data_IF_274080933688
#
_entry.id   IF_274080933688
#
_cell.length_a   1.000
_cell.length_b   1.000
_cell.length_c   1.000
_cell.angle_alpha   90.00
_cell.angle_beta   90.00
_cell.angle_gamma   90.00
#
_symmetry.space_group_name_H-M   'P 1'
#
loop_
_entity.id
_entity.type
_entity.pdbx_description
1 polymer ?
#
# COMPACT_ATOMS: atom_id res chain seq x y z
N UNK A 1 -9.92 22.06 22.58
CA UNK A 1 -8.58 22.14 21.86
C UNK A 1 -8.69 20.40 20.97
N UNK A 2 -8.75 19.98 22.10
CA UNK A 2 -8.62 18.06 21.40
C UNK A 2 -9.62 17.93 20.83
N UNK A 3 -11.32 18.49 20.25
CA UNK A 3 -12.54 18.08 19.91
C UNK A 3 -11.95 18.65 18.32
N UNK A 4 -11.45 19.78 18.27
CA UNK A 4 -10.74 20.62 16.81
C UNK A 4 -10.03 19.65 15.94
N UNK A 5 -9.00 19.21 16.53
CA UNK A 5 -7.86 18.35 16.13
C UNK A 5 -8.64 17.17 15.51
N UNK A 6 -9.40 16.34 16.22
CA UNK A 6 -9.86 15.42 15.87
C UNK A 6 -11.02 15.49 14.55
N UNK A 7 -11.03 16.85 14.48
CA UNK A 7 -12.54 17.16 13.16
C UNK A 7 -11.71 16.81 12.25
N UNK A 8 -10.19 17.29 12.10
CA UNK A 8 -9.35 16.91 11.08
C UNK A 8 -9.09 15.29 11.05
N UNK A 9 -9.45 14.52 11.36
CA UNK A 9 -8.97 13.13 11.40
C UNK A 9 -9.24 12.68 10.22
N UNK A 10 -10.69 12.46 9.36
CA UNK A 10 -11.13 11.90 8.43
C UNK A 10 -10.12 12.39 6.84
N UNK A 11 -10.26 14.05 7.27
CA UNK A 11 -9.14 14.32 6.09
C UNK A 11 -7.70 13.82 6.03
N UNK A 12 -7.01 13.72 7.50
CA UNK A 12 -5.76 13.15 7.51
C UNK A 12 -5.78 11.93 6.93
N UNK A 13 -6.44 10.81 7.14
CA UNK A 13 -6.88 9.76 6.70
C UNK A 13 -6.55 9.59 4.98
N UNK A 14 -7.51 10.70 4.37
CA UNK A 14 -7.43 10.23 3.12
C UNK A 14 -6.29 10.94 2.78
N UNK A 15 -5.12 12.04 3.42
CA UNK A 15 -4.12 12.70 3.02
C UNK A 15 -2.61 11.48 3.13
N UNK A 16 -2.78 10.06 4.29
CA UNK A 16 -2.33 9.07 4.52
C UNK A 16 -2.87 8.32 3.74
N UNK A 17 -3.62 7.56 3.15
CA UNK A 17 -3.97 6.83 1.79
C UNK A 17 -3.83 7.27 -0.04
N UNK A 18 -3.49 8.57 0.31
CA UNK A 18 -3.25 9.50 -0.89
C UNK A 18 -1.39 9.27 -0.99
N UNK A 19 -0.72 9.30 0.18
CA UNK A 19 0.63 9.22 0.48
C UNK A 19 1.28 7.74 0.32
N UNK A 20 0.58 6.45 1.08
CA UNK A 20 1.04 5.42 1.14
C UNK A 20 0.45 5.04 -0.56
N UNK A 21 -0.83 5.68 -0.97
CA UNK A 21 -1.09 5.09 -2.34
C UNK A 21 0.13 5.11 -3.37
N UNK A 22 0.80 5.74 -2.93
CA UNK A 22 2.01 6.94 -4.15
C UNK A 22 3.05 6.10 -3.83
N UNK A 23 3.59 5.22 -2.74
CA UNK A 23 4.48 4.54 -1.80
C UNK A 23 4.53 3.34 -3.29
N UNK A 24 3.11 2.65 -2.71
CA UNK A 24 2.87 1.32 -3.30
C UNK A 24 2.74 0.93 -4.85
N UNK A 25 2.26 2.54 -5.22
CA UNK A 25 1.85 2.52 -6.68
C UNK A 25 3.66 2.67 -7.39
N UNK A 26 4.28 3.54 -6.82
CA UNK A 26 5.90 3.62 -7.39
C UNK A 26 6.31 2.49 -7.21
N UNK A 27 6.38 1.64 -6.28
CA UNK A 27 7.01 0.19 -6.34
C UNK A 27 6.15 -0.90 -7.26
N UNK A 28 5.04 -0.58 -7.82
CA UNK A 28 4.58 -1.37 -8.97
C UNK A 28 4.43 -0.96 -10.08
N UNK A 29 5.25 0.64 -10.34
CA UNK A 29 6.05 0.95 -11.66
C UNK A 29 7.00 0.98 -11.48
N UNK A 30 8.05 0.48 -11.14
CA UNK A 30 9.45 0.17 -10.87
C UNK A 30 9.64 -1.39 -11.41
N UNK A 31 9.05 -1.99 -10.56
CA UNK A 31 9.01 -3.53 -11.21
C UNK A 31 8.54 -3.92 -12.71
N UNK A 32 7.16 -2.96 -12.81
CA UNK A 32 6.62 -3.30 -13.98
C UNK A 32 7.01 -2.74 -15.61
N UNK A 33 7.49 -1.63 -15.51
CA UNK A 33 7.93 -0.42 -16.09
C UNK A 33 9.71 -0.25 -16.47
N UNK A 34 10.18 -0.67 -15.04
CA UNK A 34 11.70 -0.57 -15.20
C UNK A 34 12.06 0.64 -15.24
N UNK A 35 10.82 1.53 -14.27
CA UNK A 35 11.00 3.12 -14.45
C UNK A 35 12.29 3.56 -13.34
N UNK A 36 12.76 3.37 -12.70
CA UNK A 36 14.18 4.02 -11.99
C UNK A 36 15.10 2.60 -11.74
N UNK A 37 16.64 3.32 -12.49
CA UNK A 37 17.73 2.82 -12.39
C UNK A 37 18.17 2.46 -10.80
N UNK A 38 18.29 1.55 -10.98
CA UNK A 38 18.91 1.43 -9.22
C UNK A 38 17.83 0.75 -7.76
N UNK A 39 16.46 0.58 -8.55
CA UNK A 39 15.65 -0.68 -7.81
C UNK A 39 15.58 -1.86 -8.30
N UNK A 40 15.41 -2.45 -7.93
CA UNK A 40 14.92 -3.63 -7.64
C UNK A 40 13.74 -4.24 -9.50
N UNK A 41 14.25 -5.01 -10.10
CA UNK A 41 13.58 -4.86 -11.72
C UNK A 41 14.00 -6.09 -11.96
N UNK A 42 12.54 -6.99 -11.49
CA UNK A 42 12.67 -8.50 -11.29
C UNK A 42 12.50 -8.94 -12.63
N UNK A 43 12.82 -10.04 -13.25
CA UNK A 43 12.72 -10.54 -14.57
C UNK A 43 10.79 -10.90 -14.71
N UNK A 44 10.36 -10.32 -16.38
CA UNK A 44 9.34 -10.55 -16.85
C UNK A 44 8.69 -12.06 -16.44
N UNK A 45 7.21 -12.11 -15.50
CA UNK A 45 6.73 -13.31 -15.45
C UNK A 45 7.22 -14.21 -14.18
N UNK A 46 7.99 -13.31 -13.60
CA UNK A 46 8.62 -14.14 -12.59
C UNK A 46 7.59 -13.67 -11.14
N UNK A 47 7.86 -14.75 -9.58
CA UNK A 47 7.00 -14.13 -9.15
C UNK A 47 6.65 -12.41 -8.36
N UNK A 48 7.96 -12.01 -8.08
CA UNK A 48 8.32 -10.36 -7.73
C UNK A 48 7.35 -9.60 -8.56
N UNK A 49 7.38 -10.30 -10.16
CA UNK A 49 6.94 -9.26 -11.47
C UNK A 49 5.81 -9.38 -11.02
N UNK A 50 5.33 -10.29 -10.92
CA UNK A 50 3.51 -10.58 -10.77
C UNK A 50 2.82 -9.95 -9.27
N UNK A 51 3.75 -9.65 -8.43
CA UNK A 51 3.28 -9.00 -7.05
C UNK A 51 3.34 -7.87 -7.47
N UNK A 52 3.85 -6.95 -8.57
CA UNK A 52 4.71 -6.11 -9.11
C UNK A 52 3.05 -5.46 -9.91
N UNK A 53 2.45 -6.21 -10.36
CA UNK A 53 1.00 -6.15 -11.03
C UNK A 53 0.12 -5.84 -9.97
N UNK A 54 -0.07 -6.32 -8.84
CA UNK A 54 -0.79 -6.34 -7.75
C UNK A 54 -0.83 -4.94 -7.39
N UNK A 55 0.44 -4.88 -7.01
CA UNK A 55 0.99 -3.35 -6.26
C UNK A 55 0.69 -2.13 -7.20
N UNK A 56 0.57 -2.32 -8.64
CA UNK A 56 0.41 -1.76 -9.68
C UNK A 56 -1.09 -1.21 -9.54
N UNK A 57 -1.81 -2.21 -9.85
CA UNK A 57 -3.30 -2.30 -9.91
C UNK A 57 -4.14 -1.57 -8.87
N UNK A 58 -3.38 -2.67 -7.66
CA UNK A 58 -4.28 -2.27 -6.47
C UNK A 58 -4.02 -0.88 -6.19
N UNK A 59 -2.91 -0.63 -6.06
CA UNK A 59 -1.93 0.73 -5.68
C UNK A 59 -2.98 1.96 -6.13
N UNK A 60 -3.26 2.00 -7.21
CA UNK A 60 -4.07 2.56 -7.92
C UNK A 60 -5.42 3.04 -7.88
N UNK A 61 -5.74 1.52 -7.80
CA UNK A 61 -7.29 1.48 -6.57
C UNK A 61 -6.85 2.30 -5.38
N UNK A 62 -6.34 2.04 -4.50
CA UNK A 62 -6.15 2.14 -3.07
C UNK A 62 -5.83 3.72 -2.81
N UNK A 63 -4.97 4.70 -4.58
CA UNK A 63 -4.72 5.70 -4.49
C UNK A 63 -5.56 6.87 -4.42
N UNK A 64 -6.76 6.21 -5.27
CA UNK A 64 -7.75 7.09 -5.74
C UNK A 64 -8.88 6.93 -4.70
N UNK A 65 -8.51 5.86 -4.26
CA UNK A 65 -10.01 5.49 -3.40
C UNK A 65 -10.87 4.74 -3.93
N UNK A 66 -10.69 3.65 -4.60
CA UNK A 66 -11.89 3.37 -5.24
C UNK A 66 -11.89 1.78 -4.79
N UNK A 67 -12.58 0.91 -4.35
CA UNK A 67 -13.03 -0.22 -3.69
C UNK A 67 -11.93 -0.05 -2.96
N UNK A 68 -11.88 0.71 -2.34
CA UNK A 68 -10.62 1.21 -1.12
C UNK A 68 -10.50 -0.49 0.30
N UNK A 69 -11.40 -0.45 0.58
CA UNK A 69 -11.60 -1.72 1.73
C UNK A 69 -10.65 -3.04 0.86
N UNK A 70 -11.46 -3.17 -0.42
CA UNK A 70 -10.72 -4.31 -0.85
C UNK A 70 -9.48 -4.46 -1.31
N UNK A 71 -8.98 -3.61 -1.89
CA UNK A 71 -7.56 -2.56 -2.33
C UNK A 71 -6.40 -2.74 -1.23
N UNK A 72 -6.97 -2.51 -0.09
CA UNK A 72 -6.54 -2.36 1.01
C UNK A 72 -6.33 -3.91 1.61
N UNK A 73 -7.62 -4.94 1.40
CA UNK A 73 -7.11 -6.29 1.85
C UNK A 73 -6.08 -7.14 1.51
N UNK A 74 -6.32 -6.78 0.07
CA UNK A 74 -5.26 -7.24 -1.44
C UNK A 74 -3.80 -6.86 -0.83
N UNK A 75 -3.65 -5.42 -0.21
CA UNK A 75 -2.40 -4.84 -0.32
C UNK A 75 -1.93 -5.64 1.04
N UNK A 76 -2.48 -5.38 1.89
CA UNK A 76 -1.90 -5.88 3.20
C UNK A 76 -1.71 -7.75 3.19
N UNK A 77 -2.15 -8.29 2.33
CA UNK A 77 -1.29 -9.56 2.22
C UNK A 77 -0.52 -9.26 1.37
N UNK A 78 -0.68 -8.94 0.76
CA UNK A 78 0.89 -9.21 0.00
C UNK A 78 1.84 -8.32 0.15
N UNK A 79 1.74 -7.44 1.23
CA UNK A 79 3.28 -6.69 2.21
C UNK A 79 3.38 -8.29 2.99
N UNK A 80 2.44 -8.62 3.64
CA UNK A 80 2.71 -9.87 4.81
C UNK A 80 3.39 -11.10 3.53
N UNK A 81 2.91 -11.56 2.39
CA UNK A 81 3.71 -12.37 2.08
C UNK A 81 5.19 -12.11 1.70
N UNK A 82 5.32 -10.78 1.12
CA UNK A 82 6.40 -10.07 0.49
C UNK A 82 7.68 -9.90 1.91
N UNK A 83 7.14 -9.85 3.06
CA UNK A 83 8.01 -9.57 4.19
C UNK A 83 8.45 -11.24 4.55
N UNK A 84 7.52 -11.93 4.01
CA UNK A 84 8.32 -13.96 4.68
C UNK A 84 8.55 -14.31 3.44
N UNK A 85 8.45 -14.29 2.60
CA UNK A 85 9.06 -14.66 1.23
C UNK A 85 10.60 -13.93 0.95
N UNK A 86 10.50 -12.61 0.95
CA UNK A 86 11.45 -11.85 0.42
C UNK A 86 12.80 -11.58 2.05
N UNK A 87 12.10 -10.94 2.85
CA UNK A 87 12.79 -10.62 3.89
C UNK A 87 13.13 -11.40 5.40
N UNK A 88 12.04 -12.09 5.62
CA UNK A 88 11.84 -12.97 7.07
C UNK A 88 13.48 -13.72 7.26
N UNK A 89 13.72 -14.82 5.82
CA UNK A 89 14.68 -15.58 5.58
C UNK A 89 15.70 -14.98 6.46
N UNK A 90 16.28 -13.73 5.67
CA UNK A 90 17.63 -13.27 6.18
C UNK A 90 17.91 -12.91 8.19
N UNK A 91 16.58 -12.10 8.43
CA UNK A 91 16.17 -12.03 9.49
C UNK A 91 15.16 -11.97 10.41
N UNK A 92 14.79 -12.31 11.30
CA UNK A 92 13.09 -11.63 11.67
C UNK A 92 12.84 -10.00 12.02
N UNK A 93 14.00 -9.70 12.40
CA UNK A 93 14.02 -7.90 12.41
C UNK A 93 14.09 -7.41 11.53
N UNK A 94 13.23 -6.49 11.31
CA UNK A 94 13.00 -5.14 10.23
C UNK A 94 13.78 -4.89 9.73
N UNK A 95 14.75 -4.42 10.92
CA UNK A 95 16.10 -3.76 10.76
C UNK A 95 17.44 -3.90 10.07
N UNK A 96 17.32 -5.22 9.87
CA UNK A 96 18.45 -6.58 9.46
C UNK A 96 17.96 -6.66 8.01
N UNK A 97 16.94 -7.20 8.14
CA UNK A 97 16.13 -7.96 6.54
C UNK A 97 15.56 -6.96 5.61
N UNK A 98 15.82 -5.34 5.32
CA UNK A 98 15.27 -4.46 5.13
C UNK A 98 13.82 -4.05 4.63
N UNK A 99 13.12 -5.27 5.42
CA UNK A 99 11.69 -5.03 5.43
C UNK A 99 10.41 -4.86 6.04
N UNK A 100 11.39 -3.33 6.37
CA UNK A 100 10.11 -2.07 7.33
C UNK A 100 9.41 -1.95 6.46
N UNK A 101 9.50 -1.29 5.37
CA UNK A 101 8.47 -0.96 4.72
C UNK A 101 7.22 -2.05 4.99
N UNK A 102 7.47 -3.51 4.06
CA UNK A 102 6.32 -4.17 4.23
C UNK A 102 6.04 -4.95 5.01
N UNK A 103 6.63 -4.81 6.69
CA UNK A 103 5.80 -4.98 8.00
C UNK A 103 4.90 -3.60 7.96
N UNK A 104 5.30 -2.48 8.30
CA UNK A 104 4.72 -1.35 8.57
C UNK A 104 3.07 -1.40 8.01
N UNK A 105 3.35 -1.68 6.00
CA UNK A 105 2.62 -1.26 5.28
C UNK A 105 1.56 -2.24 5.50
N UNK A 106 1.84 -3.75 5.50
CA UNK A 106 1.13 -4.51 6.04
C UNK A 106 -0.54 -4.30 7.11
N UNK A 107 0.38 -3.69 8.38
CA UNK A 107 -0.34 -2.78 9.04
C UNK A 107 -1.65 -1.87 9.02
N UNK A 108 -1.00 -0.91 8.01
CA UNK A 108 -1.42 0.21 7.92
C UNK A 108 -2.70 -0.09 6.63
N UNK A 109 -2.50 -1.01 5.44
CA UNK A 109 -3.03 -1.40 4.71
C UNK A 109 -4.73 -2.25 5.62
N UNK A 110 -3.76 -3.06 6.49
CA UNK A 110 -4.91 -3.67 7.43
C UNK A 110 -5.94 -3.03 7.81
N UNK A 111 -5.62 -1.65 8.45
CA UNK A 111 -6.37 -0.57 9.46
C UNK A 111 -7.44 -0.19 8.42
N UNK A 112 -6.79 0.48 7.02
CA UNK A 112 -7.98 0.85 5.79
C UNK A 112 -9.07 0.10 5.56
N UNK A 113 -9.21 -1.57 5.36
CA UNK A 113 -10.17 -2.62 5.47
C UNK A 113 -10.58 -1.97 6.66
N UNK A 114 -10.74 -1.87 7.50
CA UNK A 114 -11.25 -0.57 8.73
C UNK A 114 -12.34 0.21 8.08
N UNK A 115 -11.49 1.53 7.83
CA UNK A 115 -11.44 2.60 8.04
C UNK A 115 -12.03 3.24 6.65
N UNK A 116 -11.68 2.81 5.68
CA UNK A 116 -12.05 3.11 4.10
C UNK A 116 -11.30 4.29 4.44
N UNK A 117 -11.58 5.19 2.62
CA UNK A 117 -10.96 5.73 1.88
C UNK A 117 -10.89 6.99 2.79
N UNK A 118 -11.82 7.73 3.70
CA UNK A 118 -11.65 8.93 3.45
C UNK A 118 -12.42 10.11 2.39
N UNK A 119 -12.72 11.09 2.90
CA UNK A 119 -13.76 12.11 2.20
C UNK A 119 -13.26 12.54 0.84
N UNK A 120 -12.15 12.55 0.73
CA UNK A 120 -11.24 12.92 -0.60
C UNK A 120 -10.80 11.49 -1.54
N UNK A 121 -12.00 10.97 -1.80
CA UNK A 121 -11.90 9.87 -2.35
C UNK A 121 -13.05 9.64 -3.53
N UNK A 122 -12.54 8.43 -4.46
CA UNK A 122 -13.83 8.36 -5.44
C UNK A 122 -15.34 7.23 -4.77
N UNK A 123 -14.51 6.50 -3.90
CA UNK A 123 -15.71 5.44 -2.97
C UNK A 123 -16.32 6.35 -1.94
N UNK A 124 -15.83 7.95 -1.68
CA UNK A 124 -16.68 9.34 -0.86
C UNK A 124 -17.70 9.72 -1.67
N UNK A 125 -17.25 9.96 -2.89
CA UNK A 125 -17.77 10.78 -4.23
C UNK A 125 -19.09 9.75 -4.88
N UNK A 126 -18.91 8.23 -4.59
CA UNK A 126 -20.22 7.59 -4.89
C UNK A 126 -21.14 6.79 -4.00
N UNK A 127 -20.45 7.03 -2.59
CA UNK A 127 -21.36 7.03 -1.15
C UNK A 127 -20.89 5.43 -0.72
N UNK A 128 -20.19 5.28 -0.85
CA UNK A 128 -19.34 3.80 -0.87
C UNK A 128 -18.24 3.96 0.41
N UNK A 129 -17.59 5.25 0.75
CA UNK A 129 -16.35 5.01 1.78
C UNK A 129 -16.96 4.36 3.10
#
# INVERSE_FOLDING_TARGET
MVNKIQAYQPVLLSILRIAVGLVIFSFGMAKIFHFHAGTFMPPTGSLPWILGLFELVCGFLFLVGFQTRIAAFLLSGLMAAAYFISHFPKSIFPPENGGMAAAVLCFVFLYFVTSGAGPISVDAKLNKA
#
